data_IF_274235038843
#
_entry.id   IF_274235038843
#
_cell.length_a   1.000
_cell.length_b   1.000
_cell.length_c   1.000
_cell.angle_alpha   90.00
_cell.angle_beta   90.00
_cell.angle_gamma   90.00
#
_symmetry.space_group_name_H-M   'P 1'
#
loop_
_entity.id
_entity.type
_entity.pdbx_description
1 polymer ?
#
# COMPACT_ATOMS: atom_id res chain seq x y z
N UNK A 1 26.55 18.63 -40.45
CA UNK A 1 26.64 18.77 -41.87
C UNK A 1 25.21 17.96 -42.15
N UNK A 2 25.00 16.92 -42.07
CA UNK A 2 23.34 16.20 -42.48
C UNK A 2 22.59 16.83 -41.90
N UNK A 3 22.58 16.93 -40.60
CA UNK A 3 21.45 17.61 -39.93
C UNK A 3 21.30 18.94 -40.44
N UNK A 4 21.97 19.71 -40.61
CA UNK A 4 21.81 21.11 -41.48
C UNK A 4 21.23 21.39 -42.84
N UNK A 5 21.63 20.38 -43.56
CA UNK A 5 21.07 19.81 -44.62
C UNK A 5 19.49 19.85 -44.82
N UNK A 6 18.87 18.56 -44.14
CA UNK A 6 17.73 18.21 -43.69
C UNK A 6 17.29 19.53 -42.91
N UNK A 7 17.71 20.40 -42.36
CA UNK A 7 16.70 21.97 -42.04
C UNK A 7 16.56 22.74 -43.01
N UNK A 8 17.93 22.88 -44.14
CA UNK A 8 17.54 23.52 -45.06
C UNK A 8 16.94 23.22 -45.77
N UNK A 9 16.07 22.08 -46.19
CA UNK A 9 14.80 21.63 -46.90
C UNK A 9 13.76 21.50 -46.56
N UNK A 10 14.08 21.59 -45.04
CA UNK A 10 12.64 21.95 -44.57
C UNK A 10 12.32 23.38 -44.16
N UNK A 11 13.08 24.70 -44.31
CA UNK A 11 13.00 25.71 -43.92
C UNK A 11 12.81 26.13 -45.50
N UNK A 12 12.74 25.44 -46.17
CA UNK A 12 12.31 26.49 -47.85
C UNK A 12 10.37 26.40 -47.52
N UNK A 13 9.96 27.72 -47.38
CA UNK A 13 8.52 28.57 -47.33
C UNK A 13 7.93 27.79 -49.00
N UNK A 14 8.71 27.85 -49.93
CA UNK A 14 7.90 27.90 -51.34
C UNK A 14 8.10 26.34 -51.92
N UNK A 15 8.47 25.45 -50.62
CA UNK A 15 8.30 24.09 -51.96
C UNK A 15 7.29 23.14 -51.23
N UNK A 16 6.82 22.64 -51.60
CA UNK A 16 4.83 21.60 -51.26
C UNK A 16 6.21 20.62 -50.62
N UNK A 17 4.96 19.77 -50.04
CA UNK A 17 5.72 18.93 -49.23
C UNK A 17 6.51 17.47 -49.83
N UNK A 18 6.01 17.46 -51.16
CA UNK A 18 6.12 16.19 -52.09
C UNK A 18 7.06 16.59 -52.40
N UNK A 19 8.00 17.57 -52.75
CA UNK A 19 9.11 17.70 -53.02
C UNK A 19 10.21 17.95 -52.02
N UNK A 20 9.82 18.23 -50.83
CA UNK A 20 10.30 18.17 -49.78
C UNK A 20 10.61 16.68 -49.12
N UNK A 21 10.30 15.62 -49.52
CA UNK A 21 9.98 14.38 -49.15
C UNK A 21 11.02 14.00 -50.02
N UNK A 22 10.98 14.06 -51.25
CA UNK A 22 11.62 14.05 -52.36
C UNK A 22 13.20 14.37 -52.26
N UNK A 23 13.68 14.90 -51.93
CA UNK A 23 14.79 16.02 -51.39
C UNK A 23 15.57 15.21 -49.62
N UNK A 24 14.91 15.02 -48.92
CA UNK A 24 15.03 14.26 -47.73
C UNK A 24 15.66 12.76 -48.29
N UNK A 25 14.13 12.22 -48.86
CA UNK A 25 14.78 10.47 -49.76
C UNK A 25 16.21 10.74 -50.16
N UNK A 26 16.34 11.73 -51.47
CA UNK A 26 18.00 11.95 -52.18
C UNK A 26 19.27 12.61 -51.17
N UNK A 27 19.09 12.92 -49.77
CA UNK A 27 19.63 13.28 -49.88
C UNK A 27 20.34 12.22 -48.39
N UNK A 28 19.07 11.36 -47.57
CA UNK A 28 19.62 10.05 -47.13
C UNK A 28 19.95 9.00 -47.77
N UNK A 29 19.82 8.82 -48.77
CA UNK A 29 19.98 8.06 -49.79
C UNK A 29 19.94 6.31 -49.46
N UNK A 30 18.58 6.68 -49.29
CA UNK A 30 17.60 5.48 -49.03
C UNK A 30 16.55 5.15 -49.31
N UNK A 31 16.47 5.00 -50.15
CA UNK A 31 15.47 5.39 -51.63
C UNK A 31 14.23 3.95 -50.98
N UNK A 32 14.67 3.01 -50.54
CA UNK A 32 13.84 1.62 -50.31
C UNK A 32 14.33 0.83 -48.85
N UNK A 33 14.36 1.55 -47.50
CA UNK A 33 14.21 2.05 -46.42
C UNK A 33 13.07 2.08 -45.92
N UNK A 34 11.72 1.14 -45.42
CA UNK A 34 10.94 1.03 -45.01
C UNK A 34 10.62 2.07 -43.37
N UNK A 35 11.84 2.16 -42.75
CA UNK A 35 12.22 3.04 -41.92
C UNK A 35 12.59 4.36 -41.88
N UNK A 36 13.29 4.56 -42.89
CA UNK A 36 13.60 6.11 -43.78
C UNK A 36 12.61 6.83 -44.12
N UNK A 37 11.63 6.04 -45.27
CA UNK A 37 10.59 6.05 -45.49
C UNK A 37 9.71 7.14 -44.53
N UNK A 38 8.91 5.93 -43.33
CA UNK A 38 8.27 6.78 -42.25
C UNK A 38 8.62 7.55 -41.72
N UNK A 39 9.90 7.54 -41.52
CA UNK A 39 10.76 9.34 -40.91
C UNK A 39 10.53 10.04 -41.64
N UNK A 40 10.62 10.26 -42.84
CA UNK A 40 10.64 11.22 -43.86
C UNK A 40 9.34 11.51 -43.71
N UNK A 41 7.88 11.17 -43.88
CA UNK A 41 6.85 10.84 -43.69
C UNK A 41 6.48 12.20 -42.30
N UNK A 42 7.23 11.25 -41.27
CA UNK A 42 6.57 12.11 -39.87
C UNK A 42 7.35 13.51 -39.90
N UNK A 43 8.39 13.28 -40.40
CA UNK A 43 9.15 15.11 -40.58
C UNK A 43 8.65 15.77 -41.28
N UNK A 44 7.94 15.22 -42.51
CA UNK A 44 7.55 16.61 -43.63
C UNK A 44 6.17 16.08 -42.73
N UNK A 45 5.42 15.80 -42.15
CA UNK A 45 3.50 15.93 -41.44
C UNK A 45 4.39 17.26 -40.42
N UNK A 46 5.32 16.66 -39.66
CA UNK A 46 5.97 17.58 -38.56
C UNK A 46 6.74 18.67 -38.93
N UNK A 47 6.96 19.01 -40.09
CA UNK A 47 7.68 20.13 -40.39
C UNK A 47 7.79 21.55 -39.81
N UNK A 48 6.63 21.99 -39.44
CA UNK A 48 7.19 23.31 -38.98
C UNK A 48 7.25 23.00 -37.41
N UNK A 49 6.67 22.11 -36.80
CA UNK A 49 6.93 21.32 -35.21
C UNK A 49 8.44 21.35 -35.29
N UNK A 50 9.14 20.51 -36.09
CA UNK A 50 11.05 20.64 -36.28
C UNK A 50 11.44 21.80 -36.46
N UNK A 51 11.43 22.60 -37.42
CA UNK A 51 11.87 23.80 -37.54
C UNK A 51 12.10 24.78 -36.44
N UNK A 52 10.90 24.68 -36.05
CA UNK A 52 10.91 26.28 -35.05
C UNK A 52 11.47 25.78 -33.54
N UNK A 53 10.88 24.49 -33.56
CA UNK A 53 11.31 23.16 -32.15
C UNK A 53 12.87 23.33 -32.01
N UNK A 54 13.76 23.07 -32.88
CA UNK A 54 14.90 23.07 -32.99
C UNK A 54 15.38 24.07 -33.07
N UNK A 55 15.21 25.45 -33.98
CA UNK A 55 15.63 26.90 -33.50
C UNK A 55 15.54 27.25 -32.12
N UNK A 56 14.47 27.08 -31.32
CA UNK A 56 14.67 27.33 -29.76
C UNK A 56 15.42 26.47 -28.91
N UNK A 57 15.64 25.08 -29.49
CA UNK A 57 15.84 24.49 -28.64
C UNK A 57 17.77 24.31 -28.66
N UNK A 58 18.28 25.07 -29.87
CA UNK A 58 19.59 25.62 -30.52
C UNK A 58 20.20 26.94 -30.16
N UNK A 59 19.25 27.31 -29.34
CA UNK A 59 19.31 29.00 -28.90
C UNK A 59 19.75 29.80 -29.77
N UNK A 60 19.45 29.61 -31.19
CA UNK A 60 19.39 30.62 -32.69
C UNK A 60 18.81 31.97 -31.98
N UNK A 61 17.42 31.77 -31.52
CA UNK A 61 16.70 33.02 -31.71
C UNK A 61 15.96 32.84 -30.08
N UNK A 62 15.81 33.99 -29.30
CA UNK A 62 15.40 34.09 -28.57
C UNK A 62 13.83 33.45 -28.40
N UNK A 63 12.72 33.39 -27.37
CA UNK A 63 11.66 32.48 -27.25
C UNK A 63 10.63 33.30 -28.03
N UNK A 64 10.59 34.63 -27.75
CA UNK A 64 9.84 36.22 -28.25
C UNK A 64 9.81 36.43 -29.73
N UNK A 65 11.19 36.12 -30.18
CA UNK A 65 11.75 36.00 -31.48
C UNK A 65 11.19 34.87 -32.26
N UNK A 66 11.50 33.45 -31.74
CA UNK A 66 10.75 32.46 -32.41
C UNK A 66 9.32 32.98 -31.99
N UNK A 67 7.99 33.10 -31.58
CA UNK A 67 6.74 33.24 -31.27
C UNK A 67 6.33 34.53 -32.36
N UNK A 68 7.20 35.41 -32.64
CA UNK A 68 7.16 36.43 -33.20
C UNK A 68 6.62 36.29 -34.87
N UNK A 69 8.20 35.35 -35.30
CA UNK A 69 8.04 34.34 -36.71
C UNK A 69 7.43 33.72 -36.78
N UNK A 70 6.72 32.33 -36.21
CA UNK A 70 5.85 31.78 -36.19
C UNK A 70 4.91 32.40 -36.10
N UNK A 71 4.48 33.72 -35.73
CA UNK A 71 2.95 34.24 -36.19
C UNK A 71 2.87 35.04 -37.35
N UNK A 72 3.46 35.33 -37.57
CA UNK A 72 4.05 35.79 -39.20
C UNK A 72 3.79 34.76 -40.12
N UNK A 73 4.57 33.63 -40.08
CA UNK A 73 4.35 32.69 -40.71
C UNK A 73 2.84 32.34 -40.95
N UNK A 74 2.29 32.17 -39.63
CA UNK A 74 0.99 31.51 -39.26
C UNK A 74 -0.21 32.38 -40.31
N UNK A 75 0.21 33.53 -40.76
CA UNK A 75 -0.53 34.17 -41.52
C UNK A 75 -0.44 34.06 -42.80
N UNK A 76 0.55 33.47 -43.38
CA UNK A 76 1.19 33.44 -44.51
C UNK A 76 0.82 31.72 -44.78
N UNK A 77 0.57 30.64 -44.28
CA UNK A 77 0.55 29.39 -43.83
C UNK A 77 -0.58 29.11 -42.85
N UNK A 78 -1.70 28.15 -43.33
CA UNK A 78 -2.30 27.86 -42.19
C UNK A 78 -1.78 26.42 -41.34
N UNK A 79 -0.52 25.78 -42.40
CA UNK A 79 -0.26 24.51 -41.11
C UNK A 79 1.04 24.77 -39.91
N UNK A 80 0.92 26.45 -40.06
CA UNK A 80 1.28 26.68 -38.83
C UNK A 80 0.90 27.06 -37.69
N UNK A 81 -0.53 27.29 -37.58
CA UNK A 81 -0.93 27.31 -36.90
C UNK A 81 -1.41 26.58 -35.47
N UNK A 82 -1.10 25.59 -35.92
CA UNK A 82 -0.76 24.12 -34.40
C UNK A 82 0.48 24.81 -33.74
N UNK A 83 1.39 24.91 -34.58
CA UNK A 83 2.65 25.26 -33.70
C UNK A 83 2.87 26.42 -32.98
N UNK A 84 2.55 27.63 -33.54
CA UNK A 84 1.84 28.52 -32.51
C UNK A 84 0.93 28.47 -31.55
N UNK A 85 -0.09 27.53 -31.56
CA UNK A 85 -1.09 27.64 -30.58
C UNK A 85 0.06 26.72 -29.29
N UNK A 86 0.77 26.05 -29.54
CA UNK A 86 1.55 25.26 -28.51
C UNK A 86 2.72 26.10 -28.38
N UNK A 87 3.27 27.22 -28.81
CA UNK A 87 4.35 27.70 -28.26
C UNK A 87 3.66 29.00 -27.33
N UNK A 88 2.38 29.32 -27.79
CA UNK A 88 1.68 30.81 -26.74
C UNK A 88 0.71 30.19 -25.92
N UNK A 89 0.67 28.46 -25.85
CA UNK A 89 -0.11 28.01 -24.54
C UNK A 89 -1.62 27.95 -24.77
N UNK A 90 -2.01 28.88 -26.12
CA UNK A 90 -3.46 28.66 -26.43
C UNK A 90 -4.14 27.69 -26.38
N UNK A 91 -3.30 26.70 -26.52
CA UNK A 91 -3.96 24.68 -26.90
C UNK A 91 -4.32 24.24 -25.25
N UNK A 92 -3.45 24.66 -24.11
CA UNK A 92 -4.29 24.55 -22.68
C UNK A 92 -5.34 24.93 -22.19
N UNK A 93 -5.35 26.24 -22.93
CA UNK A 93 -6.92 27.06 -22.37
C UNK A 93 -8.21 26.25 -22.88
N UNK A 94 -8.36 26.26 -24.53
CA UNK A 94 -9.23 25.55 -24.77
C UNK A 94 -10.10 24.34 -24.34
N UNK A 95 -8.80 23.19 -23.93
CA UNK A 95 -9.47 21.97 -23.04
C UNK A 95 -9.44 22.51 -21.47
N UNK A 96 -9.74 23.24 -21.00
CA UNK A 96 -9.82 23.88 -19.18
C UNK A 96 -11.62 24.33 -19.26
N UNK A 97 -12.10 24.42 -20.04
CA UNK A 97 -13.42 25.10 -20.50
C UNK A 97 -14.72 24.20 -20.59
N UNK A 98 -14.47 22.91 -20.91
CA UNK A 98 -15.21 21.92 -20.76
C UNK A 98 -15.53 20.96 -20.01
N UNK A 99 -16.56 20.83 -18.73
CA UNK A 99 -16.82 19.86 -17.92
C UNK A 99 -16.40 19.97 -16.61
N UNK A 100 -17.34 20.93 -15.83
CA UNK A 100 -17.99 20.99 -14.33
C UNK A 100 -19.18 20.07 -14.27
N UNK A 101 -18.93 18.70 -14.42
CA UNK A 101 -20.19 18.01 -13.93
C UNK A 101 -19.74 16.77 -13.30
N UNK A 102 -20.40 16.54 -12.40
CA UNK A 102 -19.77 15.48 -11.14
C UNK A 102 -19.79 14.14 -11.39
N UNK A 103 -19.08 13.08 -11.58
CA UNK A 103 -19.09 11.80 -10.67
C UNK A 103 -18.10 11.35 -10.72
N UNK A 104 -18.20 10.63 -9.28
CA UNK A 104 -16.35 10.27 -7.99
C UNK A 104 -16.14 9.47 -8.71
N UNK A 105 -16.68 8.57 -9.56
CA UNK A 105 -15.99 6.86 -9.64
C UNK A 105 -14.83 6.76 -11.01
N UNK A 106 -14.60 8.05 -11.71
CA UNK A 106 -13.93 7.91 -12.67
C UNK A 106 -13.24 9.25 -13.30
N UNK A 107 -12.45 9.51 -12.18
CA UNK A 107 -11.50 10.34 -11.92
C UNK A 107 -10.27 10.36 -11.86
N UNK A 108 -9.10 8.91 -12.89
CA UNK A 108 -8.16 9.17 -12.76
C UNK A 108 -7.12 10.11 -12.73
N UNK A 109 -7.64 11.39 -12.41
CA UNK A 109 -7.03 12.44 -12.98
C UNK A 109 -5.31 12.84 -12.11
N UNK A 110 -4.40 12.32 -12.65
CA UNK A 110 -3.26 12.65 -12.77
C UNK A 110 -3.03 13.95 -11.45
N UNK A 111 -3.21 13.37 -10.21
CA UNK A 111 -2.82 14.47 -8.96
C UNK A 111 -1.29 14.80 -9.79
N UNK A 112 -0.79 15.74 -9.88
CA UNK A 112 0.50 16.15 -10.20
C UNK A 112 1.25 15.58 -9.17
N UNK A 113 2.13 14.35 -9.61
CA UNK A 113 3.09 13.37 -8.80
C UNK A 113 3.92 14.76 -7.81
N UNK A 114 3.93 15.22 -6.83
CA UNK A 114 4.22 15.96 -6.09
C UNK A 114 5.37 15.40 -5.98
N UNK A 115 7.00 16.17 -6.29
CA UNK A 115 8.67 15.59 -6.25
C UNK A 115 8.79 14.81 -5.38
N UNK A 116 8.15 13.49 -5.51
CA UNK A 116 8.22 12.15 -4.87
C UNK A 116 10.05 12.33 -4.48
N UNK A 117 10.50 12.17 -3.16
CA UNK A 117 12.02 12.01 -3.26
C UNK A 117 12.41 10.43 -3.16
N UNK A 118 13.43 10.25 -3.76
CA UNK A 118 13.88 8.62 -3.78
C UNK A 118 14.62 8.35 -2.74
N UNK A 119 14.07 7.38 -1.66
CA UNK A 119 14.54 7.21 -0.38
C UNK A 119 15.43 5.55 -0.63
N UNK A 120 16.42 5.63 0.15
CA UNK A 120 16.90 4.20 0.46
C UNK A 120 16.13 3.88 1.21
N UNK A 121 15.60 2.52 0.92
CA UNK A 121 15.10 1.90 2.44
C UNK A 121 15.81 0.40 3.02
N UNK A 122 16.84 0.65 2.47
CA UNK A 122 17.98 -0.29 3.25
C UNK A 122 18.59 -0.11 4.23
N UNK A 123 18.79 2.12 3.97
CA UNK A 123 19.14 2.61 5.16
C UNK A 123 18.34 2.66 6.10
N UNK A 124 17.08 2.86 6.16
CA UNK A 124 15.90 2.22 7.04
C UNK A 124 15.73 1.30 7.73
N UNK A 125 16.44 0.07 7.01
CA UNK A 125 16.28 -1.39 7.97
C UNK A 125 16.78 -1.24 9.07
N UNK A 126 16.59 -2.27 9.94
CA UNK A 126 16.98 -2.64 11.62
C UNK A 126 17.30 -3.46 10.94
N UNK A 127 19.10 -3.43 10.83
CA UNK A 127 20.00 -4.63 10.78
C UNK A 127 20.04 -5.53 11.52
N UNK A 128 20.12 -5.54 12.92
CA UNK A 128 19.80 -6.24 14.02
C UNK A 128 18.61 -7.05 14.16
N UNK A 129 17.51 -6.49 13.20
CA UNK A 129 16.07 -7.58 13.25
C UNK A 129 15.92 -7.80 15.29
N UNK A 130 15.16 -8.43 15.29
CA UNK A 130 14.50 -9.02 16.46
C UNK A 130 15.24 -8.61 17.90
N UNK A 131 16.69 -8.51 17.39
CA UNK A 131 17.20 -8.45 18.76
C UNK A 131 17.71 -6.88 18.95
N UNK A 132 17.60 -5.87 18.29
CA UNK A 132 17.71 -4.29 18.15
C UNK A 132 16.96 -3.60 19.63
N UNK A 133 17.90 -3.55 20.09
CA UNK A 133 17.70 -2.68 21.56
C UNK A 133 17.19 -1.27 21.57
N UNK A 134 15.64 -1.04 20.78
CA UNK A 134 15.92 0.67 20.50
C UNK A 134 15.93 1.56 21.57
N UNK A 135 15.31 0.73 22.83
CA UNK A 135 15.92 1.66 24.06
C UNK A 135 17.16 1.97 24.39
N UNK A 136 17.69 3.67 24.17
CA UNK A 136 19.09 3.95 24.44
C UNK A 136 18.86 4.18 25.84
N UNK A 137 19.52 3.29 27.03
CA UNK A 137 19.71 3.65 28.28
C UNK A 137 19.73 2.15 29.10
N UNK A 138 19.82 2.50 30.85
CA UNK A 138 19.97 1.42 31.68
C UNK A 138 18.94 0.64 31.68
N UNK A 139 18.80 -1.06 31.40
CA UNK A 139 17.93 -1.78 31.78
C UNK A 139 17.29 -1.54 33.14
N UNK A 140 16.16 -1.21 33.94
CA UNK A 140 15.41 -1.20 35.05
C UNK A 140 15.05 -2.55 35.08
N UNK A 141 15.70 -3.34 36.56
CA UNK A 141 15.66 -4.52 36.85
C UNK A 141 14.57 -4.56 38.30
N UNK A 142 13.59 -5.94 38.73
CA UNK A 142 12.63 -5.75 39.71
C UNK A 142 13.74 -5.70 41.14
N UNK A 143 12.87 -5.15 42.28
CA UNK A 143 13.79 -5.03 43.68
C UNK A 143 13.78 -6.37 43.74
N UNK A 144 14.81 -6.68 44.43
CA UNK A 144 15.18 -8.05 44.86
C UNK A 144 16.24 -8.67 44.02
N UNK A 145 16.53 -7.89 42.45
CA UNK A 145 17.15 -9.02 41.89
C UNK A 145 18.60 -8.97 42.14
N UNK A 146 19.24 -10.14 42.65
CA UNK A 146 20.47 -10.15 42.66
C UNK A 146 21.68 -10.42 41.63
N UNK A 147 22.88 -9.96 41.97
CA UNK A 147 23.77 -10.47 40.70
C UNK A 147 25.13 -10.79 41.23
N UNK A 148 25.50 -11.99 40.84
CA UNK A 148 26.64 -12.57 41.06
C UNK A 148 27.71 -12.83 39.86
N UNK A 149 28.92 -12.75 39.96
CA UNK A 149 29.89 -12.12 39.58
C UNK A 149 31.03 -13.43 39.42
N UNK A 150 31.16 -14.68 38.77
CA UNK A 150 31.71 -15.52 38.88
C UNK A 150 32.94 -15.26 37.48
N UNK A 151 34.14 -16.04 37.15
CA UNK A 151 35.10 -16.36 36.91
C UNK A 151 34.83 -16.42 35.34
N UNK A 152 33.83 -17.59 35.10
CA UNK A 152 33.58 -17.68 33.68
C UNK A 152 32.37 -17.09 33.58
N UNK A 153 31.31 -16.21 33.85
CA UNK A 153 30.14 -15.97 33.64
C UNK A 153 29.75 -15.20 34.79
N UNK A 154 28.61 -14.41 34.90
CA UNK A 154 27.49 -13.81 35.34
C UNK A 154 26.40 -14.21 35.48
N UNK A 155 25.77 -13.79 36.61
CA UNK A 155 24.42 -14.69 36.66
C UNK A 155 23.62 -13.39 37.48
N UNK A 156 22.56 -13.54 36.92
CA UNK A 156 21.40 -12.12 37.36
C UNK A 156 20.28 -13.28 37.92
N UNK A 157 20.02 -13.08 38.85
CA UNK A 157 18.85 -13.95 39.48
C UNK A 157 17.56 -12.56 39.81
N UNK A 158 16.65 -12.68 39.30
CA UNK A 158 15.23 -12.26 39.58
C UNK A 158 14.19 -13.31 40.32
N UNK A 159 13.60 -12.75 41.52
CA UNK A 159 12.91 -13.28 41.87
C UNK A 159 11.49 -13.24 41.41
N UNK A 160 10.64 -14.43 41.81
CA UNK A 160 9.27 -14.35 41.36
C UNK A 160 8.66 -12.94 42.03
N UNK A 161 7.74 -12.33 40.88
CA UNK A 161 6.85 -11.00 41.06
C UNK A 161 5.57 -11.53 42.02
N UNK A 162 5.01 -11.25 43.05
CA UNK A 162 4.12 -11.16 43.62
C UNK A 162 3.09 -10.17 42.92
N UNK A 163 1.92 -11.12 42.21
CA UNK A 163 0.67 -9.56 41.66
C UNK A 163 0.11 -9.90 42.46
N UNK A 164 -0.76 -8.96 43.56
CA UNK A 164 -1.84 -8.66 44.30
C UNK A 164 -2.58 -8.81 43.36
N UNK A 165 -3.64 -9.67 43.33
CA UNK A 165 -5.15 -9.64 42.05
C UNK A 165 -6.37 -10.14 43.34
N UNK A 166 -6.06 -10.05 44.61
CA UNK A 166 -7.05 -9.88 45.43
C UNK A 166 -8.63 -9.28 45.65
N UNK A 167 -8.41 -7.70 44.39
CA UNK A 167 -8.87 -7.04 44.18
C UNK A 167 -10.26 -7.63 43.08
N UNK A 168 -9.52 -8.50 42.17
CA UNK A 168 -10.18 -9.11 40.94
C UNK A 168 -11.49 -9.74 41.27
N UNK A 169 -12.43 -9.58 41.36
CA UNK A 169 -13.96 -10.31 41.04
C UNK A 169 -13.20 -11.50 39.82
N UNK A 170 -13.71 -12.96 40.48
CA UNK A 170 -13.40 -13.90 39.11
C UNK A 170 -14.52 -13.89 38.64
N UNK A 171 -14.79 -14.36 37.52
CA UNK A 171 -16.21 -13.74 36.87
C UNK A 171 -16.37 -15.73 36.70
N UNK A 172 -17.26 -15.89 37.11
CA UNK A 172 -17.91 -17.84 36.86
C UNK A 172 -18.43 -17.99 35.21
N UNK A 173 -18.57 -18.98 35.00
CA UNK A 173 -18.59 -19.82 33.77
C UNK A 173 -20.09 -19.70 33.64
N UNK A 174 -20.84 -19.16 34.69
CA UNK A 174 -22.08 -19.09 34.79
C UNK A 174 -22.35 -17.59 34.05
N UNK A 175 -21.67 -16.93 34.21
CA UNK A 175 -22.07 -15.40 33.16
C UNK A 175 -21.89 -16.10 31.01
N UNK A 176 -21.86 -16.83 31.10
CA UNK A 176 -21.69 -17.60 29.52
C UNK A 176 -22.48 -18.40 29.37
N UNK A 177 -23.59 -17.71 28.15
CA UNK A 177 -24.48 -18.58 27.87
C UNK A 177 -24.80 -19.84 27.61
N UNK A 178 -25.59 -20.71 28.34
CA UNK A 178 -25.89 -22.08 28.25
C UNK A 178 -25.24 -22.38 26.91
N UNK A 179 -25.16 -22.21 26.06
CA UNK A 179 -24.74 -23.43 24.79
C UNK A 179 -23.44 -23.02 25.02
N UNK A 180 -22.41 -21.57 25.26
CA UNK A 180 -21.29 -21.66 24.86
C UNK A 180 -20.54 -22.60 26.06
N UNK A 181 -20.88 -22.98 27.23
CA UNK A 181 -20.61 -23.22 28.08
C UNK A 181 -19.24 -24.66 28.32
N UNK A 182 -20.06 -26.02 27.56
CA UNK A 182 -19.41 -26.93 26.99
C UNK A 182 -18.33 -27.13 26.46
N UNK A 183 -17.80 -25.87 25.58
CA UNK A 183 -16.65 -25.41 24.99
C UNK A 183 -15.11 -24.85 26.13
N UNK A 184 -15.66 -24.63 27.44
CA UNK A 184 -14.58 -24.80 28.61
C UNK A 184 -14.28 -26.61 29.32
N UNK A 185 -13.25 -26.76 29.33
CA UNK A 185 -12.82 -27.84 30.32
C UNK A 185 -13.66 -28.14 31.53
N UNK A 186 -13.99 -29.15 31.76
CA UNK A 186 -15.40 -29.23 32.95
C UNK A 186 -14.67 -29.20 34.37
N UNK A 187 -13.53 -29.01 34.39
CA UNK A 187 -12.71 -28.47 35.37
C UNK A 187 -12.92 -26.94 35.91
N UNK A 188 -12.88 -26.23 34.74
CA UNK A 188 -12.86 -24.89 34.67
C UNK A 188 -14.32 -23.98 35.61
N UNK A 189 -14.47 -23.30 36.52
CA UNK A 189 -15.16 -23.20 37.03
C UNK A 189 -15.65 -21.70 36.96
N UNK A 190 -14.51 -21.35 36.95
CA UNK A 190 -14.60 -19.40 36.78
C UNK A 190 -13.50 -18.74 35.79
N UNK A 191 -13.09 -17.66 35.33
CA UNK A 191 -12.21 -17.70 34.29
C UNK A 191 -11.08 -16.70 35.65
N UNK A 192 -9.96 -16.89 35.31
CA UNK A 192 -8.78 -16.22 36.12
C UNK A 192 -8.57 -14.75 36.27
N UNK A 193 -7.75 -14.10 37.33
CA UNK A 193 -8.40 -12.73 37.11
C UNK A 193 -7.52 -11.71 35.92
N UNK A 194 -6.71 -11.90 35.44
CA UNK A 194 -6.38 -11.75 34.02
C UNK A 194 -7.83 -11.68 32.82
N UNK A 195 -8.03 -12.72 32.89
CA UNK A 195 -9.27 -13.41 32.02
C UNK A 195 -10.98 -12.21 32.47
N UNK A 196 -10.45 -12.60 33.23
CA UNK A 196 -12.07 -11.46 34.42
C UNK A 196 -11.97 -9.84 34.22
N UNK A 197 -10.97 -9.90 33.92
CA UNK A 197 -10.58 -8.55 33.94
C UNK A 197 -10.70 -7.67 32.31
N UNK A 198 -10.73 -8.55 31.51
CA UNK A 198 -10.92 -8.53 30.02
C UNK A 198 -12.32 -8.49 29.20
N UNK A 199 -13.04 -9.48 30.29
CA UNK A 199 -14.16 -10.36 29.89
C UNK A 199 -15.15 -9.37 29.75
N UNK A 200 -15.60 -8.51 29.89
CA UNK A 200 -16.80 -7.60 30.08
C UNK A 200 -16.15 -7.26 28.11
N UNK A 201 -15.31 -6.58 27.91
CA UNK A 201 -14.92 -6.05 26.39
C UNK A 201 -14.36 -7.15 25.57
N UNK A 202 -14.11 -8.83 25.97
CA UNK A 202 -14.10 -9.86 25.16
C UNK A 202 -15.49 -10.50 24.96
N UNK A 203 -16.53 -10.08 25.34
CA UNK A 203 -17.61 -10.73 25.69
C UNK A 203 -18.78 -9.75 25.31
N UNK A 204 -19.22 -8.34 25.81
CA UNK A 204 -19.86 -7.58 25.64
C UNK A 204 -19.82 -7.38 24.78
N UNK A 205 -18.62 -6.44 24.04
CA UNK A 205 -18.52 -5.54 23.17
C UNK A 205 -17.95 -6.29 21.61
N UNK A 206 -17.92 -5.53 20.89
CA UNK A 206 -17.45 -5.48 19.72
C UNK A 206 -16.09 -4.64 18.77
N UNK A 207 -15.73 -4.23 19.81
CA UNK A 207 -14.53 -3.29 20.04
C UNK A 207 -13.21 -4.63 19.61
N UNK A 208 -12.07 -3.75 18.97
CA UNK A 208 -10.95 -4.40 18.55
C UNK A 208 -10.19 -4.35 20.01
N UNK A 209 -9.67 -5.43 20.39
CA UNK A 209 -8.80 -5.72 21.33
C UNK A 209 -7.74 -5.97 21.83
N UNK A 210 -6.58 -4.91 22.00
CA UNK A 210 -5.27 -5.33 22.70
C UNK A 210 -4.88 -5.64 24.11
N UNK A 211 -4.41 -7.47 24.00
CA UNK A 211 -4.22 -7.91 25.43
C UNK A 211 -2.60 -8.18 25.26
N UNK A 212 -2.13 -7.48 26.32
CA UNK A 212 -0.78 -7.47 26.92
C UNK A 212 -0.40 -8.02 28.03
N UNK A 213 0.00 -9.43 27.77
CA UNK A 213 0.22 -10.37 29.17
C UNK A 213 0.86 -11.52 29.30
N UNK A 214 1.80 -11.79 30.18
CA UNK A 214 2.52 -12.72 29.91
C UNK A 214 2.36 -13.88 29.41
N UNK A 215 3.54 -14.95 28.97
CA UNK A 215 3.11 -16.43 28.74
C UNK A 215 2.13 -16.99 29.57
N UNK A 216 1.51 -17.90 29.58
CA UNK A 216 1.01 -18.60 30.65
C UNK A 216 -0.08 -18.07 30.64
N UNK A 217 -0.46 -16.90 31.06
CA UNK A 217 -1.60 -15.88 31.73
C UNK A 217 -3.01 -16.64 30.91
N UNK A 218 -3.39 -17.24 30.04
CA UNK A 218 -4.65 -17.55 29.74
C UNK A 218 -5.36 -16.68 28.53
N UNK A 219 -4.26 -16.44 27.53
CA UNK A 219 -4.48 -15.42 26.21
C UNK A 219 -5.26 -15.93 25.76
N UNK A 220 -5.21 -17.44 25.65
CA UNK A 220 -5.70 -18.16 24.61
C UNK A 220 -7.08 -18.50 24.86
N UNK A 221 -7.92 -18.62 26.00
CA UNK A 221 -9.19 -18.22 26.73
C UNK A 221 -9.77 -17.14 26.26
N UNK A 222 -9.07 -16.04 26.42
CA UNK A 222 -9.68 -14.55 26.00
C UNK A 222 -9.49 -14.80 24.25
N UNK A 223 -9.02 -15.82 23.92
CA UNK A 223 -9.55 -15.56 22.15
C UNK A 223 -10.54 -16.08 22.01
N UNK A 224 -10.90 -17.25 23.03
CA UNK A 224 -12.21 -18.25 22.69
C UNK A 224 -13.54 -17.74 23.00
N UNK A 225 -13.48 -16.65 24.21
CA UNK A 225 -14.54 -15.89 24.79
C UNK A 225 -14.66 -14.79 23.23
N UNK A 226 -13.65 -13.60 22.48
CA UNK A 226 -14.41 -13.25 21.51
C UNK A 226 -15.17 -14.36 20.24
N UNK A 227 -13.82 -15.69 20.00
CA UNK A 227 -15.10 -16.31 19.37
C UNK A 227 -16.00 -16.66 19.17
N UNK A 228 -16.87 -17.28 21.10
CA UNK A 228 -18.18 -17.74 21.61
C UNK A 228 -18.97 -15.98 21.35
N UNK A 229 -18.47 -14.96 21.25
CA UNK A 229 -18.65 -14.11 21.32
C UNK A 229 -19.29 -13.26 19.70
N UNK A 230 -18.27 -13.79 18.85
CA UNK A 230 -19.02 -14.05 17.33
C UNK A 230 -20.12 -14.85 16.86
N UNK A 231 -19.89 -15.77 17.40
CA UNK A 231 -20.63 -16.94 17.18
C UNK A 231 -22.07 -16.60 17.71
N UNK A 232 -22.50 -16.06 18.25
CA UNK A 232 -23.62 -15.81 19.24
C UNK A 232 -24.36 -15.05 18.33
N UNK A 233 -24.01 -14.02 17.72
CA UNK A 233 -24.80 -13.09 16.22
C UNK A 233 -25.01 -14.30 15.25
N UNK A 234 -24.65 -15.13 15.29
CA UNK A 234 -25.07 -16.35 13.63
C UNK A 234 -25.72 -17.31 14.20
N UNK A 235 -26.07 -17.21 15.81
CA UNK A 235 -27.10 -18.15 16.15
C UNK A 235 -28.29 -18.35 15.89
N UNK A 236 -29.75 -18.80 15.31
CA UNK A 236 -30.84 -19.10 15.42
C UNK A 236 -31.64 -19.60 17.22
N UNK A 237 -31.76 -18.89 17.76
CA UNK A 237 -32.50 -18.82 19.04
C UNK A 237 -33.93 -20.10 19.22
N UNK A 238 -34.33 -19.63 17.77
CA UNK A 238 -35.80 -20.51 17.47
C UNK A 238 -35.33 -22.06 17.28
N UNK A 239 -34.45 -22.60 16.27
CA UNK A 239 -34.03 -23.29 15.67
C UNK A 239 -33.05 -23.89 16.45
N UNK A 240 -32.39 -23.43 17.78
CA UNK A 240 -31.26 -23.82 18.44
C UNK A 240 -29.92 -24.16 17.29
N UNK A 241 -29.25 -23.27 16.02
CA UNK A 241 -28.88 -24.16 14.76
C UNK A 241 -27.52 -22.67 14.82
N UNK A 242 -26.69 -22.90 14.16
CA UNK A 242 -25.60 -22.07 13.85
C UNK A 242 -25.42 -21.87 12.47
N UNK A 243 -25.65 -20.36 11.77
CA UNK A 243 -25.40 -20.46 10.45
C UNK A 243 -24.08 -20.09 9.58
N UNK A 244 -23.40 -21.24 10.39
CA UNK A 244 -21.79 -21.21 10.35
C UNK A 244 -21.37 -21.22 8.41
N UNK A 245 -21.92 -20.83 7.60
CA UNK A 245 -21.54 -20.60 5.96
C UNK A 245 -21.20 -19.12 6.55
N UNK A 246 -22.36 -18.11 6.83
CA UNK A 246 -22.27 -16.76 7.21
C UNK A 246 -20.72 -16.12 7.90
N UNK A 247 -19.90 -16.75 8.78
CA UNK A 247 -19.16 -16.60 9.56
C UNK A 247 -18.10 -17.27 9.19
N UNK A 248 -16.75 -16.52 9.13
CA UNK A 248 -15.07 -17.44 9.96
C UNK A 248 -14.38 -16.57 10.22
N UNK A 249 -13.72 -17.63 10.94
CA UNK A 249 -12.72 -16.74 11.76
C UNK A 249 -11.27 -17.26 12.17
N UNK A 250 -10.32 -16.21 11.99
CA UNK A 250 -9.14 -16.62 11.52
C UNK A 250 -8.36 -16.48 12.85
N UNK A 251 -7.41 -16.77 13.18
CA UNK A 251 -6.37 -17.39 14.39
C UNK A 251 -5.28 -17.32 13.90
N UNK A 252 -4.37 -16.44 14.10
CA UNK A 252 -2.94 -15.99 13.52
C UNK A 252 -1.79 -16.42 14.62
N UNK A 253 -0.92 -17.39 14.74
CA UNK A 253 -0.16 -17.94 15.53
C UNK A 253 1.32 -17.72 14.95
N UNK A 254 2.47 -17.01 15.43
CA UNK A 254 3.73 -17.25 14.82
C UNK A 254 4.67 -18.20 14.32
N UNK A 255 4.23 -19.32 15.02
CA UNK A 255 4.79 -20.72 14.68
C UNK A 255 3.69 -21.27 14.10
N UNK A 256 4.55 -22.53 13.40
CA UNK A 256 3.32 -23.83 13.06
C UNK A 256 3.11 -24.61 14.33
N UNK A 257 4.12 -24.96 15.07
CA UNK A 257 3.71 -26.14 16.55
C UNK A 257 2.55 -25.22 16.88
N UNK A 258 2.54 -23.31 17.24
CA UNK A 258 1.98 -23.37 17.91
C UNK A 258 -0.25 -23.45 17.11
N UNK A 259 0.38 -23.16 16.18
CA UNK A 259 -0.92 -23.58 15.05
C UNK A 259 -1.46 -24.78 15.41
N UNK A 260 -0.55 -25.77 15.14
CA UNK A 260 -0.94 -27.16 15.52
C UNK A 260 -1.92 -27.41 16.83
N UNK A 261 -1.08 -27.08 17.88
CA UNK A 261 -1.34 -27.05 19.32
C UNK A 261 -2.98 -26.32 19.45
N UNK A 262 -3.14 -25.17 18.56
CA UNK A 262 -4.67 -23.87 18.82
C UNK A 262 -5.54 -25.27 17.68
N UNK A 263 -5.44 -25.61 16.35
CA UNK A 263 -6.29 -26.61 16.32
C UNK A 263 -6.70 -28.01 16.56
N UNK A 264 -5.70 -28.32 17.17
CA UNK A 264 -6.29 -29.55 18.14
C UNK A 264 -6.98 -28.91 19.71
N UNK A 265 -6.41 -27.59 20.50
CA UNK A 265 -7.42 -27.11 21.40
C UNK A 265 -8.49 -26.78 20.79
N UNK A 266 -8.66 -25.35 19.81
CA UNK A 266 -9.83 -25.18 19.79
C UNK A 266 -10.88 -26.10 18.87
N UNK A 267 -10.22 -27.49 17.93
CA UNK A 267 -10.99 -28.16 17.56
C UNK A 267 -11.62 -29.48 18.28
N UNK A 268 -10.94 -29.95 20.12
CA UNK A 268 -11.23 -29.78 21.01
C UNK A 268 -13.15 -29.34 22.02
N UNK A 269 -12.47 -28.10 21.85
CA UNK A 269 -13.58 -27.25 22.48
C UNK A 269 -14.50 -26.63 22.20
N UNK A 270 -14.81 -26.35 20.39
CA UNK A 270 -15.34 -26.32 19.95
C UNK A 270 -16.38 -27.35 18.91
N UNK A 271 -15.70 -28.30 18.86
CA UNK A 271 -16.41 -29.65 18.24
C UNK A 271 -17.85 -30.12 19.21
N UNK A 272 -18.52 -29.59 20.43
CA UNK A 272 -19.85 -29.79 21.10
C UNK A 272 -20.83 -28.44 20.00
N UNK A 273 -20.14 -27.43 19.74
CA UNK A 273 -21.24 -26.53 18.70
C UNK A 273 -20.71 -26.90 17.18
N UNK A 274 -20.33 -28.69 16.69
CA UNK A 274 -20.35 -28.48 15.65
C UNK A 274 -19.41 -27.83 14.48
N UNK A 275 -18.64 -27.14 14.94
CA UNK A 275 -17.56 -26.18 14.07
C UNK A 275 -16.10 -26.97 13.95
N UNK A 276 -15.92 -26.38 12.48
CA UNK A 276 -14.56 -27.19 12.33
C UNK A 276 -13.32 -26.39 12.09
N UNK A 277 -12.42 -26.53 12.46
CA UNK A 277 -11.01 -25.69 13.01
C UNK A 277 -10.37 -26.74 12.36
N UNK A 278 -9.18 -25.77 11.40
CA UNK A 278 -8.23 -26.49 10.51
C UNK A 278 -7.20 -25.28 10.21
N UNK A 279 -6.00 -25.58 9.68
CA UNK A 279 -4.75 -25.23 9.46
C UNK A 279 -5.02 -24.70 8.20
N UNK A 280 -4.77 -23.37 7.70
CA UNK A 280 -4.43 -23.22 6.28
C UNK A 280 -3.05 -22.81 5.96
#
# INVERSE_FOLDING_TARGET
ARAEAVLGFLSAEDEPDGVVATQLMMALDAFSDPAVEAWVNAVVTGRWAVVYGLRKATGQASHDDVVAQVREHAGRDAAVGPVLAALTGSAAAAAANADDNNDPAATGGARRAADMQIVDLEAFAFEQGSRLMAKRGKTIVPTGTTNNTYKTHQEIIIPPQDTDTSHVQLVPLTEFAPWSRPTFPSYVKQLNPMQSTVFPSAYHTDENLLVCAPTGAGKTNVAMTTILRELAKWRDEERDAFHYDLVKLVYIAPMKALVQEVVRTFGERLAPLGIRVAEL
#
